data_IF_996926353326
#
_entry.id   IF_996926353326
#
_cell.length_a   1.000
_cell.length_b   1.000
_cell.length_c   1.000
_cell.angle_alpha   90.00
_cell.angle_beta   90.00
_cell.angle_gamma   90.00
#
_symmetry.space_group_name_H-M   'P 1'
#
loop_
_entity.id
_entity.type
_entity.pdbx_description
1 polymer ?
#
# COMPACT_ATOMS: atom_id res chain seq x y z
N UNK A 1 27.04 -69.71 43.75
CA UNK A 1 26.56 -68.47 43.57
C UNK A 1 26.16 -68.26 41.72
N UNK A 2 24.77 -68.34 41.58
CA UNK A 2 24.48 -68.09 40.19
C UNK A 2 24.15 -66.95 39.61
N UNK A 3 25.20 -66.60 38.84
CA UNK A 3 25.70 -65.09 38.53
C UNK A 3 24.13 -64.46 37.51
N UNK A 4 23.43 -63.47 37.92
CA UNK A 4 22.91 -63.40 37.33
C UNK A 4 22.81 -62.74 35.78
N UNK A 5 21.79 -63.28 34.65
CA UNK A 5 22.48 -62.63 33.86
C UNK A 5 21.96 -61.63 32.93
N UNK A 6 22.45 -60.77 32.72
CA UNK A 6 22.52 -59.32 32.74
C UNK A 6 22.03 -59.18 30.98
N UNK A 7 20.81 -58.34 31.39
CA UNK A 7 19.56 -58.19 30.45
C UNK A 7 19.98 -57.10 29.82
N UNK A 8 21.14 -57.06 29.26
CA UNK A 8 21.64 -55.96 28.27
C UNK A 8 21.34 -55.88 26.57
N UNK A 9 19.81 -54.79 26.60
CA UNK A 9 19.78 -54.91 25.09
C UNK A 9 20.14 -54.14 24.40
N UNK A 10 21.25 -54.73 23.22
CA UNK A 10 21.93 -54.10 22.52
C UNK A 10 21.00 -52.78 21.43
N UNK A 11 21.29 -51.84 21.42
CA UNK A 11 20.61 -50.72 20.95
C UNK A 11 20.86 -50.90 19.40
N UNK A 12 21.64 -50.92 18.54
CA UNK A 12 21.48 -51.12 17.43
C UNK A 12 20.97 -52.96 16.79
N UNK A 13 20.68 -53.40 17.95
CA UNK A 13 19.60 -54.33 17.47
C UNK A 13 17.89 -53.79 16.94
N UNK A 14 17.51 -53.87 16.24
CA UNK A 14 16.03 -53.96 15.96
C UNK A 14 15.18 -54.08 17.01
N UNK A 15 14.66 -53.27 17.88
CA UNK A 15 13.57 -54.01 18.94
C UNK A 15 12.29 -54.08 18.08
N UNK A 16 12.49 -55.81 17.93
CA UNK A 16 11.24 -56.67 17.62
C UNK A 16 10.01 -56.31 18.79
N UNK A 17 9.62 -55.57 18.64
CA UNK A 17 8.22 -55.59 19.54
C UNK A 17 6.98 -56.61 18.57
N UNK A 18 6.85 -57.60 19.71
CA UNK A 18 6.07 -58.68 19.31
C UNK A 18 4.78 -57.95 20.61
N UNK A 19 3.42 -58.55 19.80
CA UNK A 19 2.33 -58.50 20.94
C UNK A 19 2.23 -59.72 21.45
N UNK A 20 2.64 -60.00 22.84
CA UNK A 20 2.63 -61.39 23.53
C UNK A 20 1.28 -62.17 23.31
N UNK A 21 2.19 -63.36 22.44
CA UNK A 21 1.13 -64.56 22.50
C UNK A 21 2.13 -65.30 23.69
N UNK A 22 1.68 -66.39 24.10
CA UNK A 22 2.28 -67.15 25.23
C UNK A 22 3.85 -67.22 25.56
N UNK A 23 4.13 -67.57 26.28
CA UNK A 23 5.80 -67.32 27.05
C UNK A 23 6.47 -68.61 25.93
N UNK A 24 7.12 -67.96 25.23
CA UNK A 24 8.62 -68.81 24.25
C UNK A 24 7.89 -68.66 22.74
N UNK A 25 6.60 -68.08 22.44
CA UNK A 25 6.14 -68.35 20.70
C UNK A 25 5.90 -66.66 20.63
N UNK A 26 6.86 -65.76 20.74
CA UNK A 26 6.31 -64.56 19.88
C UNK A 26 5.96 -65.32 18.13
N UNK A 27 4.76 -65.07 18.00
CA UNK A 27 4.22 -64.95 16.44
C UNK A 27 4.68 -63.40 16.08
N UNK A 28 5.45 -63.31 15.31
CA UNK A 28 5.83 -62.14 14.58
C UNK A 28 4.86 -62.21 13.14
N UNK A 29 3.95 -61.78 13.46
CA UNK A 29 3.39 -61.18 12.24
C UNK A 29 4.02 -60.87 10.63
N UNK A 30 4.05 -61.44 9.41
CA UNK A 30 4.11 -61.16 8.79
C UNK A 30 4.55 -59.76 7.94
N UNK A 31 3.82 -58.77 8.87
CA UNK A 31 3.64 -57.65 8.23
C UNK A 31 4.69 -56.74 9.78
N UNK A 32 5.79 -56.27 9.25
CA UNK A 32 7.02 -55.14 10.58
C UNK A 32 6.02 -53.98 10.56
N UNK A 33 5.75 -53.31 10.97
CA UNK A 33 5.82 -52.07 11.91
C UNK A 33 6.03 -50.63 10.68
N UNK A 34 7.23 -51.36 9.28
CA UNK A 34 7.54 -50.73 8.76
C UNK A 34 6.69 -51.05 7.23
N UNK A 35 5.56 -51.86 7.56
CA UNK A 35 4.23 -52.20 6.38
C UNK A 35 3.07 -51.49 6.58
N UNK A 36 3.10 -51.78 8.17
CA UNK A 36 1.50 -51.33 8.57
C UNK A 36 1.45 -49.64 8.60
N UNK A 37 2.41 -49.00 7.61
CA UNK A 37 1.34 -47.50 7.58
C UNK A 37 1.88 -46.89 8.50
N UNK A 38 2.14 -47.02 9.28
CA UNK A 38 3.29 -45.81 10.33
C UNK A 38 4.43 -45.18 10.18
N UNK A 39 3.85 -43.76 10.22
CA UNK A 39 4.13 -42.52 9.82
C UNK A 39 4.61 -42.23 8.51
N UNK A 40 3.71 -42.81 7.63
CA UNK A 40 3.68 -42.49 6.19
C UNK A 40 2.54 -41.34 5.75
N UNK A 41 1.93 -41.53 6.64
CA UNK A 41 0.22 -40.55 6.49
C UNK A 41 0.34 -39.21 6.90
N UNK A 42 0.86 -38.74 8.03
CA UNK A 42 1.37 -37.23 8.72
C UNK A 42 2.26 -36.37 8.31
N UNK A 43 3.40 -36.72 7.04
CA UNK A 43 3.94 -36.14 6.41
C UNK A 43 3.36 -36.06 5.17
N UNK A 44 2.39 -34.80 4.53
CA UNK A 44 2.54 -34.66 3.22
C UNK A 44 3.52 -34.71 2.35
N UNK A 45 3.52 -35.82 1.52
CA UNK A 45 4.35 -36.51 0.43
C UNK A 45 5.11 -35.24 -0.39
N UNK A 46 6.69 -34.71 0.42
CA UNK A 46 7.00 -33.59 -0.10
C UNK A 46 7.22 -34.34 -1.91
N UNK A 47 6.73 -34.26 -2.53
CA UNK A 47 6.98 -34.47 -4.14
C UNK A 47 8.58 -34.21 -4.31
N UNK A 48 9.08 -35.12 -5.40
CA UNK A 48 10.12 -35.08 -5.35
C UNK A 48 10.92 -33.27 -6.01
N UNK A 49 10.24 -32.41 -6.69
CA UNK A 49 10.52 -31.13 -6.68
C UNK A 49 10.59 -30.41 -5.59
N UNK A 50 10.08 -30.40 -4.33
CA UNK A 50 9.85 -29.62 -3.42
C UNK A 50 8.59 -28.24 -3.35
N UNK A 51 7.79 -28.21 -4.64
CA UNK A 51 6.90 -28.00 -4.72
C UNK A 51 5.34 -28.32 -4.17
N UNK A 52 5.27 -28.60 -2.54
CA UNK A 52 4.27 -28.69 -1.80
C UNK A 52 3.23 -27.74 -1.97
N UNK A 53 2.16 -27.67 -1.46
CA UNK A 53 1.43 -26.71 -0.92
C UNK A 53 1.79 -25.73 -0.20
N UNK A 54 2.55 -26.20 0.80
CA UNK A 54 3.55 -24.91 1.24
C UNK A 54 4.09 -23.98 0.55
N UNK A 55 4.88 -24.48 -0.06
CA UNK A 55 5.57 -23.62 -1.05
C UNK A 55 5.23 -22.69 -2.01
N UNK A 56 3.84 -23.34 -2.59
CA UNK A 56 2.64 -22.63 -3.26
C UNK A 56 1.93 -21.34 -2.52
N UNK A 57 2.03 -21.63 -1.35
CA UNK A 57 1.34 -20.34 -0.37
C UNK A 57 2.40 -19.62 -0.22
N UNK A 58 3.56 -19.80 0.15
CA UNK A 58 4.71 -19.21 0.04
C UNK A 58 5.02 -18.08 -0.74
N UNK A 59 5.36 -18.67 -1.87
CA UNK A 59 5.35 -17.90 -2.57
C UNK A 59 4.40 -16.82 -3.26
N UNK A 60 2.94 -17.19 -2.88
CA UNK A 60 1.79 -16.87 -3.42
C UNK A 60 1.58 -15.54 -2.39
N UNK A 61 2.20 -15.60 -1.20
CA UNK A 61 2.13 -14.91 0.11
C UNK A 61 3.19 -13.86 -0.16
N UNK A 62 4.76 -13.81 -1.00
CA UNK A 62 5.21 -13.41 -1.26
C UNK A 62 5.40 -12.44 -2.22
N UNK A 63 4.62 -12.53 -3.03
CA UNK A 63 4.28 -12.24 -4.31
C UNK A 63 2.98 -10.76 -3.97
N UNK A 64 2.24 -11.00 -3.02
CA UNK A 64 1.35 -10.53 -2.34
C UNK A 64 1.85 -9.54 -2.02
N UNK A 65 2.77 -9.24 -0.93
CA UNK A 65 3.71 -8.45 0.03
C UNK A 65 4.07 -7.39 -0.99
N UNK A 66 4.85 -8.07 -1.82
CA UNK A 66 5.42 -7.30 -3.12
C UNK A 66 4.42 -5.95 -3.73
N UNK A 67 3.67 -6.68 -4.33
CA UNK A 67 2.47 -6.11 -4.64
C UNK A 67 1.98 -5.05 -3.50
N UNK A 68 1.62 -5.53 -2.81
CA UNK A 68 1.08 -4.44 -1.58
C UNK A 68 2.13 -3.45 -1.36
N UNK A 69 3.41 -3.52 -1.51
CA UNK A 69 4.36 -2.86 -0.97
C UNK A 69 4.13 -1.61 -2.65
N UNK A 70 4.51 -2.11 -3.47
CA UNK A 70 4.24 -1.31 -4.98
C UNK A 70 2.84 -0.38 -4.71
N UNK A 71 1.96 -1.45 -4.40
CA UNK A 71 0.33 -0.46 -4.04
C UNK A 71 0.51 1.01 -3.31
N UNK A 72 1.04 0.11 -2.28
CA UNK A 72 1.75 2.00 -1.26
C UNK A 72 2.55 2.47 -1.56
N UNK A 73 3.81 2.37 -2.64
CA UNK A 73 4.47 3.15 -2.75
C UNK A 73 3.97 4.25 -4.22
N UNK A 74 2.87 3.51 -5.04
CA UNK A 74 2.19 4.16 -5.83
C UNK A 74 0.95 5.21 -5.51
N UNK A 75 0.24 4.63 -4.42
CA UNK A 75 -0.64 5.66 -3.73
C UNK A 75 -0.22 6.99 -2.79
N UNK A 76 1.28 6.80 -2.53
CA UNK A 76 1.46 7.74 -1.74
C UNK A 76 2.24 8.69 -2.77
N UNK A 77 2.94 7.90 -3.77
CA UNK A 77 3.20 8.98 -5.15
C UNK A 77 1.91 9.68 -5.90
N UNK A 78 1.09 8.82 -5.52
CA UNK A 78 -0.53 9.72 -6.26
C UNK A 78 -1.20 10.76 -5.62
N UNK A 79 -1.05 10.13 -4.00
CA UNK A 79 -1.15 11.27 -3.14
C UNK A 79 -0.41 12.82 -3.07
N UNK A 80 1.03 13.10 -3.43
CA UNK A 80 2.11 13.42 -3.21
C UNK A 80 1.29 14.48 -4.57
N UNK A 81 1.21 13.88 -5.23
CA UNK A 81 0.80 14.71 -7.05
C UNK A 81 -0.57 15.17 -6.69
N UNK A 82 -1.56 14.88 -6.08
CA UNK A 82 -2.91 15.48 -6.11
C UNK A 82 -2.85 16.16 -5.13
N UNK A 83 -2.01 16.28 -4.26
CA UNK A 83 -1.38 17.74 -3.18
C UNK A 83 -1.10 18.82 -4.01
N UNK A 84 -0.24 18.35 -5.12
CA UNK A 84 0.52 19.42 -5.82
C UNK A 84 -0.83 20.56 -6.94
N UNK A 85 -1.21 19.03 -7.73
CA UNK A 85 -2.29 19.69 -8.87
C UNK A 85 -3.12 20.54 -8.20
N UNK A 86 -3.58 20.19 -6.74
CA UNK A 86 -4.63 21.17 -6.05
C UNK A 86 -4.07 22.07 -5.86
N UNK A 87 -2.51 22.59 -5.45
CA UNK A 87 -2.13 23.71 -5.31
C UNK A 87 -2.15 24.62 -6.49
N UNK A 88 -1.85 23.89 -7.53
CA UNK A 88 -2.02 24.55 -9.18
C UNK A 88 -2.85 24.69 -9.52
N UNK A 89 -3.92 24.13 -9.26
CA UNK A 89 -5.69 24.50 -9.38
C UNK A 89 -5.96 25.96 -8.56
N UNK A 90 -5.46 26.11 -6.83
CA UNK A 90 -5.95 27.44 -6.21
C UNK A 90 -4.80 28.14 -6.56
N UNK A 91 -3.76 28.45 -7.06
CA UNK A 91 -2.77 29.23 -7.38
C UNK A 91 -3.50 30.10 -9.09
N UNK A 92 -3.45 29.20 -9.79
CA UNK A 92 -4.43 29.37 -11.02
C UNK A 92 -5.80 29.77 -10.97
N UNK A 93 -6.36 29.85 -10.26
CA UNK A 93 -8.09 30.09 -9.49
C UNK A 93 -7.71 31.71 -8.98
N UNK A 94 -6.38 31.53 -7.80
CA UNK A 94 -6.40 33.35 -7.62
C UNK A 94 -5.84 33.81 -8.64
N UNK A 95 -5.08 34.10 -9.24
CA UNK A 95 -4.45 34.82 -10.48
C UNK A 95 -5.77 34.90 -11.85
N UNK A 96 -6.70 33.85 -12.06
CA UNK A 96 -8.03 34.23 -12.55
C UNK A 96 -8.75 35.56 -12.25
N UNK A 97 -9.16 34.94 -10.29
CA UNK A 97 -9.46 36.46 -9.99
C UNK A 97 -9.17 37.69 -10.13
N UNK A 98 -7.74 37.77 -9.39
CA UNK A 98 -7.10 38.63 -9.59
C UNK A 98 -7.34 39.28 -11.27
N UNK A 99 -6.95 39.03 -12.15
CA UNK A 99 -7.01 39.15 -13.29
C UNK A 99 -8.35 39.66 -13.95
N UNK A 100 -9.26 39.21 -13.72
CA UNK A 100 -10.95 39.75 -13.60
C UNK A 100 -10.94 40.88 -12.74
N UNK A 101 -10.51 41.28 -11.84
CA UNK A 101 -10.54 42.10 -10.77
C UNK A 101 -9.72 43.90 -11.00
N UNK A 102 -8.78 43.12 -11.96
CA UNK A 102 -7.74 44.34 -12.64
C UNK A 102 -8.61 44.68 -13.77
N UNK A 103 -9.33 43.94 -14.65
CA UNK A 103 -9.77 44.24 -15.76
C UNK A 103 -11.06 45.02 -15.67
N UNK A 104 -11.68 44.82 -14.53
CA UNK A 104 -12.80 45.24 -13.66
C UNK A 104 -12.57 46.57 -13.45
N UNK A 105 -11.53 46.67 -12.78
CA UNK A 105 -10.83 48.31 -12.17
C UNK A 105 -10.80 48.91 -13.54
N UNK A 106 -9.87 48.41 -14.75
CA UNK A 106 -9.34 49.33 -16.14
C UNK A 106 -10.16 49.44 -16.55
N UNK A 107 -11.71 48.56 -16.43
CA UNK A 107 -12.98 49.16 -17.58
C UNK A 107 -13.69 50.73 -16.82
N UNK A 108 -13.78 50.42 -15.18
CA UNK A 108 -14.38 51.60 -14.26
C UNK A 108 -13.58 52.46 -14.11
N UNK A 109 -12.17 52.27 -14.28
CA UNK A 109 -11.30 53.97 -14.58
C UNK A 109 -11.44 54.41 -16.03
N UNK A 110 -11.60 53.42 -16.82
CA UNK A 110 -11.87 54.22 -18.50
C UNK A 110 -13.41 54.70 -18.37
N UNK A 111 -14.15 54.39 -17.73
CA UNK A 111 -16.13 55.13 -17.84
C UNK A 111 -15.77 56.21 -16.57
N UNK A 112 -15.08 56.07 -15.80
CA UNK A 112 -14.84 57.36 -14.84
C UNK A 112 -13.85 58.54 -15.65
N UNK A 113 -13.27 58.22 -17.01
CA UNK A 113 -12.38 59.02 -17.79
C UNK A 113 -13.53 59.86 -18.98
N UNK A 114 -14.38 58.47 -19.40
CA UNK A 114 -14.83 59.05 -20.34
C UNK A 114 -15.79 60.07 -19.59
N UNK A 115 -16.39 60.35 -18.31
CA UNK A 115 -17.11 60.97 -17.90
C UNK A 115 -16.65 62.43 -17.55
N UNK A 116 -15.27 62.30 -17.29
CA UNK A 116 -14.53 63.85 -17.01
C UNK A 116 -13.78 64.36 -18.86
N UNK A 117 -14.07 63.33 -20.00
CA UNK A 117 -14.06 64.09 -20.66
C UNK A 117 -15.19 64.49 -21.42
N UNK A 118 -16.68 63.78 -21.08
CA UNK A 118 -17.45 64.83 -21.41
C UNK A 118 -17.82 65.57 -20.94
N UNK A 119 -17.15 65.95 -19.24
CA UNK A 119 -17.60 67.37 -18.44
C UNK A 119 -15.92 68.36 -18.86
N UNK A 120 -15.74 67.88 -20.02
CA UNK A 120 -14.26 68.64 -20.17
C UNK A 120 -13.46 69.12 -19.09
N UNK A 121 -13.20 67.99 -17.92
CA UNK A 121 -12.45 68.30 -16.80
C UNK A 121 -11.31 67.69 -17.16
N UNK A 122 -10.06 68.22 -17.05
CA UNK A 122 -8.60 67.83 -17.15
C UNK A 122 -8.12 66.52 -16.09
N UNK A 123 -7.86 65.67 -16.51
CA UNK A 123 -7.21 64.61 -15.18
C UNK A 123 -6.03 64.21 -15.34
N UNK A 124 -4.89 63.78 -14.63
CA UNK A 124 -3.88 63.15 -14.99
C UNK A 124 -3.93 61.73 -15.18
N UNK A 125 -3.28 61.33 -16.34
CA UNK A 125 -3.10 59.93 -16.97
C UNK A 125 -2.65 59.03 -15.98
N UNK A 126 -2.54 59.32 -14.95
CA UNK A 126 -1.70 58.00 -14.00
C UNK A 126 -2.79 58.24 -13.16
N UNK A 127 -3.43 59.16 -12.81
CA UNK A 127 -4.43 59.20 -11.29
C UNK A 127 -4.85 58.10 -10.92
N UNK A 128 -5.50 57.88 -9.79
CA UNK A 128 -5.78 56.62 -9.15
C UNK A 128 -7.19 56.80 -9.37
N UNK A 129 -8.04 55.77 -9.10
CA UNK A 129 -9.31 55.37 -9.39
C UNK A 129 -10.18 56.44 -8.59
N UNK A 130 -9.48 56.21 -6.82
CA UNK A 130 -10.40 57.36 -6.08
C UNK A 130 -10.46 58.68 -6.63
N UNK A 131 -9.08 59.14 -6.84
CA UNK A 131 -9.07 60.40 -7.71
C UNK A 131 -9.86 60.77 -8.71
N UNK A 132 -9.75 60.07 -9.75
CA UNK A 132 -11.05 60.14 -10.88
C UNK A 132 -12.56 60.18 -10.31
N UNK A 133 -12.92 59.31 -9.31
CA UNK A 133 -14.17 59.25 -8.61
C UNK A 133 -14.47 60.65 -7.95
N UNK A 134 -13.33 61.28 -7.22
CA UNK A 134 -13.88 62.67 -6.60
C UNK A 134 -13.72 63.76 -7.50
N UNK A 135 -13.61 64.04 -8.89
CA UNK A 135 -13.40 64.81 -9.65
C UNK A 135 -14.83 64.46 -10.57
N UNK A 136 -15.23 63.37 -10.49
CA UNK A 136 -16.71 62.96 -11.18
C UNK A 136 -17.73 63.27 -10.17
N UNK A 137 -17.25 63.00 -8.81
CA UNK A 137 -18.23 63.32 -7.92
C UNK A 137 -18.52 65.05 -7.76
N UNK A 138 -17.89 65.64 -7.76
CA UNK A 138 -17.24 67.40 -7.81
C UNK A 138 -18.20 67.89 -9.03
N UNK A 139 -19.02 67.16 -9.90
CA UNK A 139 -19.63 68.21 -11.32
C UNK A 139 -20.91 68.10 -10.89
N UNK A 140 -20.97 69.46 -11.55
CA UNK A 140 -22.38 70.16 -10.95
C UNK A 140 -23.32 69.28 -11.35
#
# INVERSE_FOLDING_TARGET
>A
MAIQKDNHIDPDLKARWGFGGTEGKITVGPETVGETGGVGHARTRITEGGDGPALRIHQALSGIQSNMQSLADSRDDALAKSAELQKQVDDLQAQADKARQDEAEAKEIAELKAKLDAAKVTYRANASKESLQKQVDDLP
#
